data_IF_081510878844
#
_entry.id   IF_081510878844
#
_cell.length_a   1.000
_cell.length_b   1.000
_cell.length_c   1.000
_cell.angle_alpha   90.00
_cell.angle_beta   90.00
_cell.angle_gamma   90.00
#
_symmetry.space_group_name_H-M   'P 1'
#
loop_
_entity.id
_entity.type
_entity.pdbx_description
1 polymer ?
#
# COMPACT_ATOMS: atom_id res chain seq x y z
N UNK A 1 -11.28 -12.82 13.25
CA UNK A 1 -12.01 -11.85 13.56
C UNK A 1 -12.90 -11.05 12.71
N UNK A 2 -14.04 -10.66 12.99
CA UNK A 2 -14.57 -9.97 12.09
C UNK A 2 -14.38 -8.28 12.39
N UNK A 3 -13.73 -7.43 11.58
CA UNK A 3 -13.31 -6.10 12.12
C UNK A 3 -14.57 -5.39 11.51
N UNK A 4 -15.48 -5.24 10.83
CA UNK A 4 -15.79 -4.00 10.21
C UNK A 4 -17.48 -4.75 9.62
N UNK A 5 -18.79 -5.24 9.25
CA UNK A 5 -19.90 -5.56 8.56
C UNK A 5 -20.24 -3.82 8.28
N UNK A 6 -20.70 -4.08 5.96
CA UNK A 6 -21.89 -3.28 5.61
C UNK A 6 -22.80 -4.37 5.21
N UNK A 7 -24.27 -3.54 5.87
CA UNK A 7 -25.12 -4.57 5.61
C UNK A 7 -25.68 -3.33 4.06
N UNK A 8 -26.58 -4.13 3.08
CA UNK A 8 -27.49 -3.47 2.41
C UNK A 8 -28.51 -4.38 1.99
N UNK A 9 -29.50 -4.09 2.79
CA UNK A 9 -30.91 -4.37 2.05
C UNK A 9 -31.26 -3.86 0.65
N UNK A 10 -31.93 -4.94 0.03
CA UNK A 10 -32.82 -4.47 -1.28
C UNK A 10 -33.81 -5.39 -1.27
N UNK A 11 -35.01 -4.71 -2.24
CA UNK A 11 -36.32 -5.77 -2.37
C UNK A 11 -36.11 -5.44 -4.09
N UNK A 12 -36.34 -6.69 -4.48
CA UNK A 12 -36.28 -7.23 -6.20
C UNK A 12 -37.49 -7.73 -6.29
N UNK A 13 -38.59 -7.71 -6.92
CA UNK A 13 -39.81 -8.47 -7.93
C UNK A 13 -40.68 -8.83 -6.36
N UNK A 14 -40.41 -7.88 -5.21
CA UNK A 14 -41.24 -8.09 -3.98
C UNK A 14 -40.53 -9.31 -2.95
N UNK A 15 -39.32 -9.30 -3.25
CA UNK A 15 -38.98 -10.59 -2.13
C UNK A 15 -37.30 -9.34 -1.70
N UNK A 16 -37.14 -9.55 -0.57
CA UNK A 16 -36.15 -8.62 0.41
C UNK A 16 -35.02 -9.76 0.73
N UNK A 17 -33.93 -8.96 -0.01
CA UNK A 17 -32.27 -9.60 0.00
C UNK A 17 -31.70 -8.72 0.70
N UNK A 18 -30.46 -8.82 1.35
CA UNK A 18 -29.54 -8.02 2.25
C UNK A 18 -28.20 -9.09 1.71
N UNK A 19 -27.14 -8.04 1.17
CA UNK A 19 -25.95 -8.40 0.78
C UNK A 19 -25.32 -7.93 2.17
N UNK A 20 -24.51 -8.60 3.10
CA UNK A 20 -23.10 -8.68 4.29
C UNK A 20 -22.09 -8.46 3.47
N UNK A 21 -21.15 -7.56 3.77
CA UNK A 21 -19.88 -7.33 3.02
C UNK A 21 -19.60 -7.37 5.06
N UNK A 22 -18.36 -8.33 4.75
CA UNK A 22 -17.50 -8.26 6.09
C UNK A 22 -16.26 -8.48 5.81
N UNK A 23 -15.43 -7.84 6.58
CA UNK A 23 -13.88 -7.23 6.82
C UNK A 23 -13.48 -8.15 8.36
N UNK A 24 -12.53 -9.12 7.74
CA UNK A 24 -11.09 -9.38 8.83
C UNK A 24 -9.65 -9.11 8.42
N UNK A 25 -8.85 -9.28 9.13
CA UNK A 25 -7.46 -8.92 8.78
C UNK A 25 -7.09 -9.46 7.98
N UNK A 26 -7.37 -10.26 7.02
CA UNK A 26 -6.36 -11.13 5.70
C UNK A 26 -7.33 -11.07 4.50
N UNK A 27 -9.13 -10.92 4.99
CA UNK A 27 -9.69 -11.20 3.60
C UNK A 27 -11.08 -10.54 3.80
N UNK A 28 -11.28 -9.99 3.07
CA UNK A 28 -13.14 -9.80 2.57
C UNK A 28 -13.78 -10.64 2.24
N UNK A 29 -15.38 -10.74 2.61
CA UNK A 29 -16.57 -11.56 2.49
C UNK A 29 -17.48 -11.21 1.94
N UNK A 30 -18.27 -11.33 1.24
CA UNK A 30 -19.49 -10.72 0.52
C UNK A 30 -20.24 -12.18 0.51
N UNK A 31 -21.59 -11.72 1.22
CA UNK A 31 -22.41 -12.88 1.28
C UNK A 31 -23.95 -12.52 0.81
N UNK A 32 -24.86 -13.16 0.09
CA UNK A 32 -26.11 -13.11 -0.45
C UNK A 32 -26.67 -13.62 0.08
N UNK A 33 -28.20 -12.88 1.36
CA UNK A 33 -28.78 -13.36 1.90
C UNK A 33 -30.59 -12.97 1.01
N UNK A 34 -31.04 -14.07 0.80
CA UNK A 34 -32.74 -13.83 0.62
C UNK A 34 -34.00 -14.04 2.16
N UNK A 35 -33.90 -13.22 2.83
CA UNK A 35 -34.68 -13.13 4.07
C UNK A 35 -33.41 -13.73 4.74
N UNK A 36 -33.53 -14.84 5.68
CA UNK A 36 -32.50 -15.59 6.53
C UNK A 36 -31.44 -16.93 5.68
N UNK A 37 -31.95 -17.24 4.41
CA UNK A 37 -31.75 -18.40 3.84
C UNK A 37 -30.11 -17.11 3.32
N UNK A 38 -28.72 -18.33 3.37
CA UNK A 38 -27.85 -17.83 2.44
C UNK A 38 -28.12 -18.33 1.44
N UNK A 39 -27.53 -17.65 -0.12
CA UNK A 39 -28.25 -18.01 -1.51
C UNK A 39 -26.50 -17.98 -1.52
N UNK A 40 -25.47 -16.83 -1.58
CA UNK A 40 -24.28 -17.01 -2.32
C UNK A 40 -23.06 -16.58 -0.82
N UNK A 41 -21.81 -17.01 -1.13
CA UNK A 41 -20.77 -16.48 -0.37
C UNK A 41 -19.74 -16.17 -1.41
N UNK A 42 -18.59 -15.43 -0.96
CA UNK A 42 -17.84 -15.29 -2.00
C UNK A 42 -16.70 -14.72 -0.65
N UNK A 43 -15.47 -15.01 -0.93
CA UNK A 43 -14.27 -14.24 0.20
C UNK A 43 -12.92 -13.45 -1.16
N UNK A 44 -12.26 -12.72 -0.96
CA UNK A 44 -11.21 -12.59 -1.57
C UNK A 44 -10.10 -11.82 -0.48
N UNK A 45 -8.65 -12.56 -0.46
CA UNK A 45 -7.54 -12.13 0.44
C UNK A 45 -7.46 -10.73 0.19
N UNK A 46 -6.84 -10.08 0.84
CA UNK A 46 -5.94 -8.44 0.99
C UNK A 46 -5.06 -8.38 0.39
N UNK A 47 -4.61 -9.58 -0.11
CA UNK A 47 -3.06 -9.64 -0.72
C UNK A 47 -3.39 -9.76 -2.18
N UNK A 48 -5.22 -10.26 -2.42
CA UNK A 48 -5.20 -10.64 -3.88
C UNK A 48 -5.67 -9.09 -4.90
N UNK A 49 -5.64 -8.18 -3.75
CA UNK A 49 -6.24 -6.78 -4.33
C UNK A 49 -7.52 -6.21 -4.28
N UNK A 50 -8.34 -5.33 -4.94
CA UNK A 50 -9.64 -5.11 -4.56
C UNK A 50 -10.11 -5.37 -6.19
N UNK A 51 -11.50 -6.11 -5.65
CA UNK A 51 -12.08 -6.25 -7.08
C UNK A 51 -13.28 -6.61 -6.74
N UNK A 52 -14.63 -6.47 -7.12
CA UNK A 52 -16.19 -6.38 -6.91
C UNK A 52 -17.06 -7.75 -6.87
N UNK A 53 -17.42 -7.85 -5.73
CA UNK A 53 -18.15 -9.57 -6.19
C UNK A 53 -19.21 -9.45 -6.84
N UNK A 54 -19.92 -10.35 -7.41
CA UNK A 54 -20.86 -10.64 -8.54
C UNK A 54 -21.24 -11.71 -7.74
N UNK A 55 -22.77 -11.73 -7.39
CA UNK A 55 -23.31 -13.01 -6.89
C UNK A 55 -24.74 -12.57 -8.02
N UNK A 56 -24.88 -14.16 -8.60
CA UNK A 56 -26.19 -14.68 -8.94
C UNK A 56 -27.41 -14.40 -8.26
N UNK A 57 -28.60 -13.65 -9.30
CA UNK A 57 -29.71 -13.97 -8.19
C UNK A 57 -30.39 -15.21 -9.06
N UNK A 58 -31.45 -16.40 -7.99
CA UNK A 58 -32.10 -17.31 -8.75
C UNK A 58 -33.28 -16.68 -9.68
N UNK A 59 -33.18 -16.89 -10.78
CA UNK A 59 -33.97 -16.54 -12.37
C UNK A 59 -35.75 -17.17 -11.84
N UNK A 60 -36.34 -17.64 -10.82
CA UNK A 60 -37.25 -17.58 -10.09
C UNK A 60 -38.55 -16.66 -10.38
N UNK A 61 -38.07 -15.45 -10.56
CA UNK A 61 -38.75 -14.21 -10.80
C UNK A 61 -38.53 -13.43 -11.64
N UNK A 62 -37.96 -13.76 -12.97
CA UNK A 62 -38.56 -12.72 -14.61
C UNK A 62 -36.76 -12.50 -14.55
N UNK A 63 -36.00 -13.08 -14.77
CA UNK A 63 -35.04 -13.19 -16.01
C UNK A 63 -33.27 -13.23 -14.44
N UNK A 64 -31.92 -13.49 -14.81
CA UNK A 64 -30.93 -13.68 -14.60
C UNK A 64 -30.46 -12.43 -14.05
N UNK A 65 -31.15 -11.95 -12.86
CA UNK A 65 -30.10 -10.85 -12.71
C UNK A 65 -29.37 -10.87 -11.58
N UNK A 66 -27.93 -9.87 -11.63
CA UNK A 66 -26.44 -10.36 -10.73
C UNK A 66 -26.18 -8.93 -9.76
N UNK A 67 -25.81 -9.34 -8.68
CA UNK A 67 -25.74 -8.36 -8.10
C UNK A 67 -24.06 -7.83 -7.77
N UNK A 68 -23.42 -6.79 -7.92
CA UNK A 68 -22.49 -6.59 -8.37
C UNK A 68 -22.21 -5.49 -6.63
N UNK A 69 -21.43 -6.08 -6.18
CA UNK A 69 -21.07 -4.89 -4.57
C UNK A 69 -19.26 -4.50 -4.40
N UNK A 70 -19.22 -3.51 -4.09
CA UNK A 70 -17.95 -3.38 -4.52
C UNK A 70 -17.87 -1.57 -3.93
N UNK A 71 -16.46 -1.05 -3.92
CA UNK A 71 -16.48 0.45 -3.61
C UNK A 71 -17.06 1.29 -3.92
N UNK A 72 -17.73 2.35 -3.72
CA UNK A 72 -18.14 3.60 -4.02
C UNK A 72 -17.39 4.86 -3.87
N UNK A 73 -16.02 4.24 -3.13
CA UNK A 73 -15.55 4.89 -2.41
C UNK A 73 -14.63 4.28 -1.65
N UNK A 74 -13.07 5.28 -1.33
CA UNK A 74 -12.13 4.47 -0.44
C UNK A 74 -12.62 4.12 0.79
N UNK A 75 -13.64 4.75 1.42
CA UNK A 75 -14.58 4.25 2.93
C UNK A 75 -15.85 3.74 3.19
N UNK A 76 -16.40 3.12 1.45
CA UNK A 76 -17.72 2.85 1.55
C UNK A 76 -17.84 2.16 0.54
N UNK A 77 -18.94 0.59 1.01
CA UNK A 77 -19.37 -0.47 0.29
C UNK A 77 -20.56 0.06 -0.07
N UNK A 78 -20.53 0.00 -1.36
CA UNK A 78 -22.05 -0.43 -2.54
C UNK A 78 -22.46 -1.42 -3.29
N UNK A 79 -23.70 -1.60 -3.38
CA UNK A 79 -24.40 -2.42 -4.42
C UNK A 79 -25.24 -1.97 -5.62
N UNK A 80 -24.72 -2.81 -6.38
CA UNK A 80 -25.29 -2.10 -7.98
C UNK A 80 -26.38 -4.16 -8.40
N UNK A 81 -27.96 -3.98 -8.47
CA UNK A 81 -28.39 -4.94 -9.18
C UNK A 81 -28.76 -4.77 -10.38
N UNK A 82 -28.25 -5.69 -11.34
CA UNK A 82 -28.12 -5.45 -12.93
C UNK A 82 -29.33 -6.72 -13.37
N UNK A 83 -30.02 -6.37 -14.28
CA UNK A 83 -30.98 -7.01 -15.29
C UNK A 83 -30.78 -7.09 -16.36
N UNK A 84 -29.69 -7.82 -17.05
CA UNK A 84 -29.45 -8.14 -18.48
C UNK A 84 -28.51 -6.58 -18.29
N UNK A 85 -28.62 -5.16 -19.32
CA UNK A 85 -28.03 -4.45 -19.31
C UNK A 85 -28.48 -3.10 -18.62
N UNK A 86 -29.42 -3.45 -17.44
CA UNK A 86 -30.47 -2.40 -17.17
C UNK A 86 -29.91 -2.58 -15.61
N UNK A 87 -29.68 -1.50 -15.04
CA UNK A 87 -29.62 -1.32 -13.59
C UNK A 87 -30.67 -0.86 -12.50
N UNK A 88 -31.58 -2.04 -12.09
CA UNK A 88 -32.89 -1.98 -11.29
C UNK A 88 -32.61 -1.40 -9.88
N UNK A 89 -31.61 -1.41 -9.37
CA UNK A 89 -31.23 -1.05 -7.58
C UNK A 89 -29.99 -0.67 -7.92
N UNK A 90 -29.73 0.21 -7.26
CA UNK A 90 -28.66 1.05 -6.49
C UNK A 90 -28.61 1.85 -5.10
N UNK A 91 -27.56 1.10 -4.34
CA UNK A 91 -27.64 1.36 -3.15
C UNK A 91 -26.98 3.13 -2.98
N UNK A 92 -26.49 3.41 -4.15
CA UNK A 92 -25.59 5.07 -4.09
C UNK A 92 -26.00 5.39 -5.43
N UNK A 93 -26.95 5.85 -5.69
CA UNK A 93 -27.72 6.56 -6.73
C UNK A 93 -26.70 7.31 -7.63
N UNK A 94 -26.01 6.47 -9.13
CA UNK A 94 -24.99 7.61 -9.85
C UNK A 94 -23.58 7.11 -9.37
N UNK A 95 -23.16 5.97 -8.39
CA UNK A 95 -21.68 5.84 -8.48
C UNK A 95 -21.72 4.37 -8.97
N UNK A 96 -20.78 4.52 -9.51
CA UNK A 96 -19.99 3.19 -9.65
C UNK A 96 -19.47 2.38 -8.69
N UNK A 97 -20.07 1.25 -8.56
CA UNK A 97 -19.50 -0.06 -7.66
C UNK A 97 -18.38 -0.27 -7.30
N UNK A 98 -17.86 -0.31 -9.24
CA UNK A 98 -16.14 -1.10 -9.30
C UNK A 98 -15.26 0.74 -9.16
N UNK A 99 -15.73 1.41 -8.30
CA UNK A 99 -14.84 2.38 -8.43
C UNK A 99 -13.57 2.36 -8.11
N UNK A 100 -13.05 1.20 -7.13
CA UNK A 100 -11.86 1.15 -6.77
C UNK A 100 -11.30 0.36 -7.83
N UNK A 101 -11.92 -0.85 -8.29
CA UNK A 101 -11.53 -1.83 -9.92
C UNK A 101 -10.84 -1.09 -10.80
N UNK A 102 -11.74 -0.13 -11.05
CA UNK A 102 -11.49 0.85 -12.19
C UNK A 102 -10.33 1.92 -11.75
N UNK A 103 -10.15 2.42 -10.78
CA UNK A 103 -8.82 3.31 -10.42
C UNK A 103 -7.94 2.30 -10.30
N UNK A 104 -8.05 0.96 -9.70
CA UNK A 104 -6.77 0.25 -10.10
C UNK A 104 -6.50 -0.57 -11.19
N UNK A 105 -7.19 0.26 -12.26
CA UNK A 105 -7.14 -0.40 -13.75
C UNK A 105 -7.17 0.71 -14.87
N UNK A 106 -7.07 1.74 -13.55
CA UNK A 106 -6.32 3.33 -14.64
C UNK A 106 -7.41 3.57 -15.75
N UNK A 107 -8.72 3.17 -15.24
CA UNK A 107 -10.09 3.66 -16.62
C UNK A 107 -10.81 4.96 -15.60
N UNK A 108 -10.16 6.04 -15.10
CA UNK A 108 -10.73 7.07 -14.42
C UNK A 108 -10.91 8.22 -14.64
N UNK A 109 -10.79 8.59 -16.10
CA UNK A 109 -10.89 9.65 -16.68
C UNK A 109 -11.90 9.69 -18.02
N UNK A 110 -13.03 8.72 -17.94
CA UNK A 110 -14.23 9.03 -18.84
C UNK A 110 -15.19 9.17 -17.79
N UNK A 111 -15.74 10.54 -17.52
CA UNK A 111 -16.93 10.61 -17.37
C UNK A 111 -17.24 12.15 -17.71
N UNK A 112 -17.93 11.92 -18.90
CA UNK A 112 -18.79 12.97 -19.55
C UNK A 112 -19.12 11.90 -20.77
N UNK A 113 -20.46 11.80 -20.82
CA UNK A 113 -21.15 11.99 -22.24
C UNK A 113 -20.82 11.16 -23.34
N UNK A 114 -21.15 9.38 -23.77
CA UNK A 114 -21.62 9.70 -25.25
C UNK A 114 -22.27 7.82 -25.50
N UNK A 115 -23.60 7.85 -25.35
CA UNK A 115 -23.90 5.96 -25.58
C UNK A 115 -23.29 6.00 -26.97
N UNK A 116 -22.46 4.58 -26.75
CA UNK A 116 -22.14 3.53 -27.46
C UNK A 116 -21.85 2.74 -27.04
N UNK A 117 -22.73 1.27 -27.15
CA UNK A 117 -22.27 0.37 -26.33
C UNK A 117 -21.19 -0.41 -27.68
N UNK A 118 -20.01 -0.58 -27.05
CA UNK A 118 -18.67 -0.98 -27.05
C UNK A 118 -18.75 -2.20 -26.51
N UNK A 119 -18.47 -3.76 -26.68
CA UNK A 119 -18.11 -4.38 -26.02
C UNK A 119 -16.67 -4.90 -25.41
N UNK A 120 -16.11 -4.51 -24.41
CA UNK A 120 -14.81 -4.95 -23.79
C UNK A 120 -13.69 -5.68 -24.77
N UNK A 121 -12.71 -5.23 -24.69
CA UNK A 121 -11.32 -5.32 -24.52
C UNK A 121 -10.20 -4.56 -23.74
N UNK A 122 -9.25 -5.52 -23.12
CA UNK A 122 -8.43 -4.95 -22.49
C UNK A 122 -8.69 -4.87 -21.01
N UNK A 123 -9.28 -5.96 -20.43
CA UNK A 123 -9.10 -6.30 -18.76
C UNK A 123 -7.30 -6.52 -18.56
N UNK A 124 -6.81 -6.12 -18.05
CA UNK A 124 -5.67 -6.83 -17.19
C UNK A 124 -6.12 -7.59 -16.67
N UNK A 125 -5.48 -9.47 -16.81
CA UNK A 125 -6.55 -10.52 -16.05
C UNK A 125 -5.62 -10.37 -14.87
N UNK A 126 -6.99 -10.10 -14.25
CA UNK A 126 -6.67 -10.29 -12.41
C UNK A 126 -6.64 -11.67 -12.15
N UNK A 127 -6.10 -12.43 -13.04
CA UNK A 127 -5.74 -13.46 -12.30
C UNK A 127 -4.39 -13.54 -12.35
N UNK A 128 -3.73 -12.86 -13.51
CA UNK A 128 -2.37 -12.57 -13.49
C UNK A 128 -1.59 -11.47 -12.86
N UNK A 129 -2.14 -10.65 -12.30
CA UNK A 129 -1.76 -9.64 -11.28
C UNK A 129 -1.74 -10.55 -9.86
N UNK A 130 -2.87 -11.62 -9.42
CA UNK A 130 -2.67 -12.28 -8.16
C UNK A 130 -1.71 -13.03 -8.36
N UNK A 131 -1.23 -14.04 -9.24
CA UNK A 131 0.36 -14.73 -9.34
C UNK A 131 1.26 -14.09 -9.89
N UNK A 132 1.55 -13.40 -9.92
CA UNK A 132 2.25 -11.84 -9.68
C UNK A 132 2.50 -11.63 -8.13
N UNK A 133 1.79 -11.26 -7.35
CA UNK A 133 1.71 -10.82 -6.26
C UNK A 133 2.38 -12.22 -5.82
N UNK A 134 1.92 -12.66 -5.41
CA UNK A 134 1.99 -14.65 -4.60
C UNK A 134 3.09 -15.04 -5.09
N UNK A 135 3.25 -14.56 -6.37
CA UNK A 135 5.32 -15.31 -6.21
C UNK A 135 6.09 -14.02 -6.11
N UNK A 136 5.94 -12.87 -5.89
CA UNK A 136 6.70 -11.82 -5.01
C UNK A 136 6.85 -11.73 -3.89
N UNK A 137 5.62 -11.90 -3.12
CA UNK A 137 5.35 -12.57 -1.60
C UNK A 137 6.77 -13.76 -1.33
N UNK A 138 6.23 -14.68 -2.14
CA UNK A 138 6.76 -15.83 -1.99
C UNK A 138 8.41 -16.29 -2.31
N UNK A 139 9.20 -14.48 -2.95
CA UNK A 139 10.46 -14.85 -3.03
C UNK A 139 11.14 -13.88 -1.87
N UNK A 140 9.84 -12.70 -1.75
CA UNK A 140 10.66 -11.80 -0.67
C UNK A 140 10.45 -11.87 0.70
N UNK A 141 9.21 -12.59 1.07
CA UNK A 141 8.95 -13.10 2.84
C UNK A 141 10.55 -13.48 3.39
N UNK A 142 11.10 -14.20 3.30
CA UNK A 142 12.63 -14.08 4.04
C UNK A 142 13.03 -12.81 4.35
N UNK A 143 13.35 -11.86 3.27
CA UNK A 143 14.00 -10.26 3.86
C UNK A 143 12.55 -9.63 4.51
N UNK A 144 11.93 -9.92 4.60
CA UNK A 144 10.37 -9.03 5.38
C UNK A 144 10.80 -9.55 6.95
N UNK A 145 11.41 -11.17 6.95
CA UNK A 145 11.35 -11.74 7.92
C UNK A 145 12.61 -11.15 8.74
N UNK A 146 13.57 -10.98 8.18
CA UNK A 146 14.98 -10.84 8.45
C UNK A 146 14.73 -9.49 8.80
N UNK A 147 13.84 -8.17 8.50
CA UNK A 147 14.45 -7.39 8.29
C UNK A 147 12.97 -7.11 10.10
N UNK A 148 12.50 -7.49 10.57
CA UNK A 148 11.89 -7.77 11.32
C UNK A 148 12.55 -8.76 12.53
N UNK A 149 13.22 -9.47 12.31
CA UNK A 149 13.82 -10.10 13.36
C UNK A 149 15.08 -8.68 14.11
N UNK A 150 15.39 -8.14 13.14
CA UNK A 150 16.95 -7.02 13.54
C UNK A 150 16.55 -5.86 14.23
N UNK A 151 14.86 -5.68 13.44
CA UNK A 151 13.60 -4.29 14.48
C UNK A 151 13.54 -4.99 15.98
N UNK A 152 13.51 -6.44 16.01
CA UNK A 152 12.90 -6.85 17.35
C UNK A 152 14.03 -7.31 18.05
N UNK A 153 15.28 -7.28 17.79
CA UNK A 153 16.71 -7.21 18.02
C UNK A 153 16.60 -5.81 18.81
N UNK A 154 16.88 -4.65 17.64
CA UNK A 154 17.17 -3.15 18.40
C UNK A 154 16.03 -2.37 19.57
N UNK A 155 14.46 -3.34 19.45
CA UNK A 155 14.02 -3.04 20.34
C UNK A 155 14.39 -3.46 21.61
N UNK A 156 14.34 -4.37 21.57
CA UNK A 156 15.09 -5.80 22.73
C UNK A 156 15.95 -5.29 23.63
N UNK A 157 17.24 -5.35 22.85
CA UNK A 157 18.60 -4.42 23.43
C UNK A 157 18.07 -3.03 24.04
N UNK A 158 17.63 -1.88 23.22
CA UNK A 158 17.10 -0.76 23.95
C UNK A 158 16.65 -0.62 24.99
N UNK A 159 15.30 -2.01 25.09
CA UNK A 159 14.52 -2.22 25.98
C UNK A 159 15.15 -2.59 27.48
N UNK A 160 15.99 -3.66 27.49
CA UNK A 160 16.64 -4.41 28.33
C UNK A 160 18.01 -3.95 28.66
N UNK A 161 18.33 -3.06 28.39
CA UNK A 161 19.45 -2.00 28.73
C UNK A 161 19.62 -0.62 28.93
N UNK A 162 17.91 -0.01 28.44
CA UNK A 162 17.98 0.91 28.56
C UNK A 162 19.23 2.52 27.94
N UNK A 163 20.03 1.57 27.14
CA UNK A 163 20.68 1.74 26.37
C UNK A 163 20.60 2.01 25.06
N UNK A 164 20.06 3.21 24.26
CA UNK A 164 20.01 3.57 23.20
C UNK A 164 21.13 3.55 22.01
N UNK A 165 22.08 3.88 22.54
CA UNK A 165 23.52 3.89 21.96
C UNK A 165 24.02 2.10 21.75
N UNK A 166 23.87 1.36 23.01
CA UNK A 166 24.12 0.25 22.54
C UNK A 166 22.90 -0.81 21.50
N UNK A 167 21.99 -0.06 21.68
CA UNK A 167 20.78 -0.97 21.01
C UNK A 167 21.44 -0.58 19.68
N UNK A 168 21.11 0.64 18.92
CA UNK A 168 22.06 1.19 17.29
C UNK A 168 23.13 0.62 17.35
N UNK A 169 24.50 0.23 17.98
CA UNK A 169 25.78 -0.73 18.13
C UNK A 169 25.40 -2.34 17.22
N UNK A 170 24.75 -2.56 18.50
CA UNK A 170 24.29 -4.23 18.02
C UNK A 170 23.34 -4.11 16.90
N UNK A 171 22.39 -2.89 16.56
CA UNK A 171 21.63 -3.28 15.28
C UNK A 171 22.54 -3.03 14.42
N UNK A 172 23.38 -2.38 14.17
CA UNK A 172 24.44 -2.20 13.24
C UNK A 172 25.05 -3.27 12.82
N UNK A 173 25.66 -3.97 14.16
CA UNK A 173 26.69 -4.69 13.72
C UNK A 173 25.61 -6.10 13.02
N UNK A 174 24.55 -6.76 13.88
CA UNK A 174 24.00 -7.64 13.25
C UNK A 174 23.14 -7.00 11.33
N UNK A 175 22.67 -5.87 11.22
CA UNK A 175 22.90 -5.57 9.56
C UNK A 175 24.38 -6.07 8.82
N UNK A 176 25.34 -5.95 9.62
CA UNK A 176 26.86 -6.04 8.76
C UNK A 176 26.83 -7.49 9.31
N UNK A 177 26.45 -8.38 9.78
CA UNK A 177 26.10 -9.83 9.44
C UNK A 177 24.99 -10.66 8.86
N UNK A 178 24.51 -10.03 8.51
CA UNK A 178 23.47 -10.10 7.83
C UNK A 178 24.24 -9.88 6.50
N UNK A 179 24.78 -8.73 5.73
CA UNK A 179 25.51 -8.70 4.90
C UNK A 179 26.44 -9.67 4.49
N UNK A 180 27.40 -9.98 5.46
CA UNK A 180 28.08 -11.10 5.49
C UNK A 180 27.35 -12.49 5.09
N UNK A 181 26.85 -12.86 5.95
CA UNK A 181 25.48 -13.98 5.40
C UNK A 181 25.24 -14.38 4.06
N UNK A 182 24.48 -13.18 4.11
CA UNK A 182 23.71 -13.09 2.27
C UNK A 182 24.51 -13.87 1.44
N UNK A 183 25.66 -13.85 1.46
CA UNK A 183 27.35 -13.57 0.18
C UNK A 183 27.21 -15.84 0.61
N UNK A 184 26.84 -16.57 1.51
CA UNK A 184 26.31 -17.75 1.85
C UNK A 184 24.98 -18.24 1.78
N UNK A 185 23.87 -17.59 1.91
CA UNK A 185 22.69 -17.98 1.91
C UNK A 185 22.11 -17.80 -0.10
N UNK A 186 21.64 -18.70 -0.23
CA UNK A 186 21.06 -19.11 -1.57
C UNK A 186 19.27 -18.04 -1.67
N UNK A 187 18.84 -17.52 -0.02
CA UNK A 187 18.06 -17.05 -0.17
C UNK A 187 18.15 -15.45 0.02
N UNK A 188 17.36 -14.56 -0.87
CA UNK A 188 17.61 -13.28 -0.49
C UNK A 188 16.92 -12.57 0.88
N UNK A 189 17.96 -12.59 1.74
CA UNK A 189 17.80 -11.70 3.18
C UNK A 189 17.58 -10.65 3.11
N UNK A 190 18.27 -9.69 2.20
CA UNK A 190 18.21 -8.29 2.08
C UNK A 190 17.26 -7.34 1.77
N UNK A 191 16.69 -8.42 0.65
CA UNK A 191 15.40 -7.53 -0.10
C UNK A 191 15.68 -6.30 -1.02
N UNK A 192 16.96 -6.57 -1.40
CA UNK A 192 17.60 -5.43 -2.38
C UNK A 192 18.14 -4.34 -1.14
N UNK A 193 17.57 -3.89 -0.33
CA UNK A 193 17.50 -2.49 0.40
C UNK A 193 18.17 -2.54 1.83
N UNK A 194 18.64 -3.55 1.96
CA UNK A 194 19.23 -3.65 3.51
C UNK A 194 20.55 -3.48 3.45
N UNK A 195 21.59 -3.35 2.18
CA UNK A 195 22.88 -2.63 1.99
C UNK A 195 22.56 -1.43 2.52
N UNK A 196 21.80 -1.03 2.00
CA UNK A 196 21.65 0.88 1.83
C UNK A 196 21.09 0.60 3.57
N UNK A 197 20.19 0.58 3.99
CA UNK A 197 19.56 0.63 5.22
C UNK A 197 20.93 0.10 6.44
N UNK A 198 21.43 -0.81 6.28
CA UNK A 198 22.36 -1.07 7.22
C UNK A 198 24.07 -0.15 7.46
N UNK A 199 24.28 0.47 5.93
CA UNK A 199 25.38 1.98 5.15
C UNK A 199 24.19 2.92 6.17
N UNK A 200 23.13 3.08 6.48
CA UNK A 200 22.66 4.09 6.84
C UNK A 200 22.57 3.68 8.02
N UNK A 201 21.92 2.38 9.15
CA UNK A 201 22.80 2.82 10.28
C UNK A 201 24.08 3.08 10.58
N UNK A 202 24.81 2.81 9.84
CA UNK A 202 25.99 2.72 10.66
C UNK A 202 26.45 4.43 10.37
N UNK A 203 26.19 5.26 9.14
CA UNK A 203 25.81 6.37 9.21
C UNK A 203 25.12 7.41 10.15
N UNK A 204 23.78 6.66 10.63
CA UNK A 204 23.00 7.29 11.98
C UNK A 204 23.02 6.98 13.37
N UNK A 205 24.58 5.55 13.76
CA UNK A 205 24.91 5.22 14.77
C UNK A 205 26.12 6.17 15.22
N UNK A 206 27.15 6.57 13.84
CA UNK A 206 28.33 7.57 13.89
C UNK A 206 28.24 8.91 14.13
N UNK A 207 26.47 9.28 13.62
CA UNK A 207 25.69 10.62 13.84
C UNK A 207 26.13 10.87 15.57
N UNK A 208 25.03 9.60 16.31
CA UNK A 208 24.72 9.93 17.35
C UNK A 208 25.79 9.62 18.14
N UNK A 209 26.91 8.89 17.61
CA UNK A 209 28.07 8.92 18.67
C UNK A 209 28.80 10.33 18.71
N UNK A 210 29.31 10.64 17.30
CA UNK A 210 30.04 12.00 17.07
C UNK A 210 29.02 13.69 17.64
N UNK A 211 27.88 13.41 17.41
CA UNK A 211 26.96 14.88 17.36
C UNK A 211 25.84 14.21 18.53
N UNK A 212 25.98 15.07 19.81
CA UNK A 212 25.37 14.59 21.29
C UNK A 212 24.42 15.40 21.85
N UNK A 213 24.35 16.48 20.85
CA UNK A 213 23.60 17.96 21.55
C UNK A 213 21.89 17.79 20.94
N UNK A 214 21.69 18.21 21.59
CA UNK A 214 19.89 18.26 21.24
C UNK A 214 19.42 19.00 19.88
N UNK A 215 20.38 19.79 19.37
CA UNK A 215 20.24 20.51 18.00
C UNK A 215 20.36 19.40 16.76
N UNK A 216 21.43 18.75 17.17
CA UNK A 216 21.88 17.63 15.91
C UNK A 216 20.71 16.30 16.31
N UNK A 217 19.99 16.22 17.61
CA UNK A 217 19.48 14.94 17.82
C UNK A 217 18.20 15.48 16.73
N UNK A 218 17.71 16.98 16.89
CA UNK A 218 16.85 17.47 15.50
C UNK A 218 17.07 17.18 14.37
N UNK A 219 18.21 17.31 14.20
CA UNK A 219 18.94 17.82 12.73
C UNK A 219 18.88 16.23 12.37
N UNK A 220 19.22 15.42 12.76
CA UNK A 220 19.48 13.86 12.34
C UNK A 220 18.79 13.68 11.39
N UNK A 221 17.04 13.44 11.45
CA UNK A 221 16.21 13.27 10.32
C UNK A 221 16.45 13.93 9.16
N UNK A 222 16.76 15.33 9.38
CA UNK A 222 17.16 16.33 8.31
C UNK A 222 18.54 15.65 7.12
N UNK A 223 19.37 15.89 7.93
CA UNK A 223 20.47 15.29 7.45
C UNK A 223 20.46 13.43 6.82
N UNK A 224 19.97 12.77 7.17
CA UNK A 224 19.68 11.53 6.37
C UNK A 224 18.75 11.19 5.93
N UNK A 225 17.84 12.32 5.65
CA UNK A 225 16.42 12.47 4.73
C UNK A 225 17.19 13.12 3.52
N UNK A 226 17.68 13.80 3.80
CA UNK A 226 18.66 14.77 2.93
C UNK A 226 19.55 13.51 1.61
N UNK A 227 20.29 12.82 2.78
CA UNK A 227 21.21 11.86 2.02
C UNK A 227 20.45 10.93 1.40
N UNK A 228 19.41 10.25 2.25
CA UNK A 228 18.29 9.43 1.51
C UNK A 228 18.05 9.77 0.04
N UNK A 229 17.90 10.56 0.19
CA UNK A 229 17.10 11.72 -1.13
C UNK A 229 17.71 12.09 -2.18
N UNK A 230 18.73 12.31 -1.84
CA UNK A 230 19.74 12.41 -2.59
C UNK A 230 20.59 11.09 -3.57
N UNK A 231 20.36 10.27 -2.59
CA UNK A 231 21.22 8.56 -3.19
C UNK A 231 19.67 8.18 -4.49
N UNK A 232 18.57 8.28 -3.54
CA UNK A 232 17.20 8.53 -4.43
C UNK A 232 17.25 9.19 -6.16
N UNK A 233 17.56 10.38 -5.73
CA UNK A 233 17.80 11.31 -6.99
C UNK A 233 18.62 10.96 -8.35
N UNK A 234 19.99 10.54 -7.95
CA UNK A 234 20.73 9.92 -8.21
C UNK A 234 20.89 8.75 -9.04
N UNK A 235 19.64 7.99 -8.61
CA UNK A 235 19.46 7.03 -9.10
C UNK A 235 17.90 7.31 -10.17
N UNK A 236 16.77 7.71 -9.75
CA UNK A 236 15.88 8.47 -10.69
C UNK A 236 16.09 9.00 -11.81
N UNK A 237 17.41 9.84 -12.11
CA UNK A 237 17.70 10.90 -12.79
C UNK A 237 18.48 9.94 -13.66
N UNK A 238 19.91 9.95 -13.29
CA UNK A 238 21.08 8.90 -14.10
C UNK A 238 20.72 7.41 -14.11
N UNK A 239 20.34 6.95 -13.51
CA UNK A 239 20.08 5.14 -13.78
C UNK A 239 18.24 5.38 -13.79
N UNK A 240 17.56 6.10 -14.07
CA UNK A 240 16.58 5.50 -14.89
C UNK A 240 15.65 4.79 -13.27
N UNK A 241 16.13 5.06 -12.25
CA UNK A 241 15.51 4.11 -10.97
C UNK A 241 15.69 2.11 -11.42
N UNK A 242 16.42 2.36 -12.05
CA UNK A 242 17.33 0.84 -12.09
C UNK A 242 18.06 0.16 -10.60
N UNK A 243 17.72 0.77 -9.91
CA UNK A 243 18.36 0.93 -8.16
C UNK A 243 17.23 0.05 -7.43
N UNK A 244 16.75 1.47 -7.02
CA UNK A 244 15.88 1.78 -5.33
C UNK A 244 14.17 1.96 -6.49
N UNK A 245 14.31 2.47 -7.50
CA UNK A 245 12.80 2.15 -7.74
C UNK A 245 12.13 0.55 -8.39
N UNK A 246 13.21 0.03 -9.03
CA UNK A 246 13.19 -1.62 -9.12
C UNK A 246 13.51 -2.41 -8.52
N UNK A 247 13.62 -2.03 -7.19
CA UNK A 247 13.56 -2.93 -6.00
C UNK A 247 12.00 -2.46 -5.21
N UNK A 248 11.72 -0.67 -4.67
CA UNK A 248 10.20 -0.94 -4.82
C UNK A 248 9.22 -1.42 -5.52
N UNK A 249 9.54 -1.62 -6.46
CA UNK A 249 8.43 -2.13 -7.62
C UNK A 249 8.51 -3.65 -6.93
N UNK A 250 9.13 -4.42 -6.43
CA UNK A 250 9.44 -5.53 -6.05
C UNK A 250 8.30 -5.91 -4.82
N UNK A 251 8.40 -4.73 -4.14
CA UNK A 251 7.14 -4.73 -2.90
C UNK A 251 6.03 -4.41 -3.18
N UNK A 252 5.71 -3.39 -4.47
CA UNK A 252 4.52 -3.18 -4.73
C UNK A 252 3.66 -4.27 -5.43
N UNK A 253 2.33 -4.21 -5.43
CA UNK A 253 1.18 -4.38 -6.02
C UNK A 253 0.81 -4.04 -7.48
N UNK A 254 1.56 -2.85 -7.53
CA UNK A 254 1.12 -2.60 -9.02
C UNK A 254 2.57 -2.55 -9.24
N UNK A 255 2.22 -2.15 -11.05
CA UNK A 255 3.62 -2.03 -11.65
C UNK A 255 3.31 -0.60 -11.83
N UNK A 256 4.83 0.18 -11.61
CA UNK A 256 5.75 1.82 -11.66
C UNK A 256 6.37 1.80 -12.47
N UNK A 257 6.59 2.72 -13.24
CA UNK A 257 7.50 3.68 -13.28
C UNK A 257 8.61 3.62 -12.43
N UNK A 258 9.87 2.94 -12.83
CA UNK A 258 10.69 3.14 -11.78
C UNK A 258 11.90 4.17 -11.40
N UNK A 259 11.79 5.30 -12.95
CA UNK A 259 12.79 6.56 -12.58
C UNK A 259 11.66 7.22 -11.98
N UNK A 260 10.34 7.62 -12.19
CA UNK A 260 9.63 8.03 -11.32
C UNK A 260 9.17 7.79 -9.90
N UNK A 261 8.80 6.69 -9.29
CA UNK A 261 9.11 6.44 -8.05
C UNK A 261 10.62 6.62 -7.58
N UNK A 262 11.48 6.31 -7.85
CA UNK A 262 12.27 6.77 -7.70
C UNK A 262 13.21 8.19 -7.14
N UNK A 263 12.68 9.15 -8.12
CA UNK A 263 12.40 10.90 -8.22
C UNK A 263 11.57 11.13 -6.85
N UNK A 264 10.16 10.49 -7.31
CA UNK A 264 9.26 10.76 -6.01
C UNK A 264 9.44 10.53 -4.67
N UNK A 265 9.94 9.49 -4.64
CA UNK A 265 10.64 9.19 -2.81
C UNK A 265 11.66 10.30 -2.89
N UNK A 266 12.58 10.46 -4.06
CA UNK A 266 13.74 11.73 -3.54
C UNK A 266 12.89 13.27 -2.96
N UNK A 267 11.85 13.55 -3.56
CA UNK A 267 11.26 14.50 -3.18
C UNK A 267 10.53 14.46 -1.80
N UNK A 268 9.55 13.11 -1.95
CA UNK A 268 9.46 12.74 -0.57
C UNK A 268 10.18 13.14 0.78
N UNK A 269 11.60 12.56 0.55
CA UNK A 269 12.71 12.65 1.50
C UNK A 269 12.67 14.30 1.72
N UNK A 270 13.46 14.77 0.52
CA UNK A 270 13.55 16.69 0.57
C UNK A 270 12.54 17.15 1.82
N UNK A 271 11.07 17.14 1.22
CA UNK A 271 10.15 17.68 1.52
C UNK A 271 9.90 17.77 3.20
N UNK A 272 9.67 16.27 3.61
CA UNK A 272 9.95 15.83 4.99
C UNK A 272 11.23 16.06 5.49
N UNK A 273 12.66 16.67 5.09
CA UNK A 273 13.76 16.91 5.53
C UNK A 273 13.40 18.26 6.22
N UNK A 274 12.88 19.52 4.84
CA UNK A 274 12.66 20.57 5.14
C UNK A 274 11.82 20.97 5.96
N UNK A 275 10.33 20.00 6.03
CA UNK A 275 10.07 20.22 7.17
C UNK A 275 10.05 20.00 8.54
N UNK A 276 10.99 18.90 8.82
CA UNK A 276 11.73 18.66 10.01
C UNK A 276 12.65 19.79 10.16
N UNK A 277 13.46 20.32 9.56
CA UNK A 277 14.36 21.51 9.41
C UNK A 277 13.62 22.73 9.83
N UNK A 278 11.91 23.05 8.90
CA UNK A 278 11.43 24.18 9.58
C UNK A 278 10.86 24.06 10.84
N UNK A 279 10.40 23.22 11.29
CA UNK A 279 9.54 22.63 12.42
C UNK A 279 10.85 22.80 13.56
N UNK A 280 12.01 22.26 13.75
CA UNK A 280 13.11 22.23 14.60
C UNK A 280 13.97 23.95 14.83
N UNK A 281 13.40 24.80 13.93
CA UNK A 281 14.49 25.84 13.57
C UNK A 281 13.18 27.16 13.90
N UNK A 282 11.61 26.72 14.01
CA UNK A 282 10.99 28.04 14.40
C UNK A 282 10.29 27.71 15.02
N UNK A 283 10.20 26.15 16.11
CA UNK A 283 9.31 26.19 17.21
C UNK A 283 9.72 25.34 18.82
N UNK A 284 9.25 25.38 19.15
CA UNK A 284 9.68 24.50 20.61
C UNK A 284 10.21 22.97 20.73
N UNK A 285 10.81 22.65 21.17
CA UNK A 285 11.20 21.48 21.36
C UNK A 285 9.85 20.16 21.51
N UNK A 286 8.93 20.86 22.57
CA UNK A 286 7.72 20.08 22.83
C UNK A 286 6.71 20.12 21.76
N UNK A 287 6.68 21.29 20.67
CA UNK A 287 5.81 20.85 19.21
C UNK A 287 7.16 19.82 18.43
N UNK A 288 8.28 19.79 17.88
CA UNK A 288 8.98 19.42 17.50
C UNK A 288 8.58 17.84 17.61
N UNK A 289 8.63 17.35 18.86
CA UNK A 289 8.43 15.60 19.46
C UNK A 289 6.74 15.90 18.89
N UNK A 290 5.90 16.67 19.23
CA UNK A 290 4.74 16.74 18.97
C UNK A 290 4.50 16.09 17.38
N UNK A 291 5.68 16.61 16.42
CA UNK A 291 5.61 16.57 15.08
C UNK A 291 6.18 15.50 14.96
N UNK A 292 7.55 15.23 15.16
CA UNK A 292 8.07 13.62 14.95
C UNK A 292 7.06 12.30 15.24
N UNK A 293 6.19 12.40 16.22
CA UNK A 293 5.59 11.48 16.80
C UNK A 293 4.30 11.43 15.86
N UNK A 294 3.32 12.19 15.65
CA UNK A 294 1.61 12.31 15.51
C UNK A 294 1.90 12.85 13.89
N UNK A 295 2.53 14.26 13.38
CA UNK A 295 2.40 14.99 12.22
C UNK A 295 3.23 13.95 10.87
N UNK A 296 4.22 13.82 11.34
CA UNK A 296 5.17 13.51 10.32
C UNK A 296 4.75 11.98 9.54
N UNK A 297 4.59 10.94 10.37
CA UNK A 297 3.69 9.97 9.63
C UNK A 297 2.49 9.93 8.86
N UNK A 298 1.69 10.72 9.41
CA UNK A 298 0.27 11.05 8.26
C UNK A 298 0.83 11.55 7.17
N UNK A 299 1.85 13.04 7.46
CA UNK A 299 2.21 13.52 5.94
C UNK A 299 3.09 12.62 4.82
N UNK A 300 3.86 11.93 5.38
CA UNK A 300 4.66 11.13 4.70
C UNK A 300 3.51 9.88 4.03
N UNK A 301 2.92 9.58 4.58
CA UNK A 301 2.29 8.64 4.20
C UNK A 301 0.99 8.94 2.71
N UNK A 302 0.44 10.37 3.26
CA UNK A 302 -0.31 11.34 2.01
C UNK A 302 0.52 11.31 0.89
N UNK A 303 1.87 11.69 1.26
CA UNK A 303 2.72 12.26 -0.18
C UNK A 303 2.96 10.96 -0.69
N UNK A 304 3.57 9.87 -0.18
CA UNK A 304 3.77 8.63 -0.95
C UNK A 304 2.80 7.68 -1.78
N UNK A 305 1.06 7.83 -1.09
CA UNK A 305 -0.14 7.53 -1.46
C UNK A 305 -0.40 8.55 -3.20
N UNK A 306 0.57 9.61 -2.97
CA UNK A 306 -0.06 10.93 -4.21
C UNK A 306 1.24 10.11 -5.39
N UNK A 307 2.84 10.13 -4.83
CA UNK A 307 3.79 9.47 -5.20
C UNK A 307 3.53 7.99 -6.14
N UNK A 308 2.96 7.56 -5.62
CA UNK A 308 2.26 5.60 -6.38
C UNK A 308 1.72 6.12 -7.45
N UNK A 309 0.85 7.17 -6.78
CA UNK A 309 -0.38 7.51 -8.22
C UNK A 309 0.01 8.11 -9.40
N UNK A 310 1.05 9.64 -8.89
CA UNK A 310 1.56 9.32 -9.98
C UNK A 310 2.67 9.02 -10.92
N UNK A 311 3.71 7.76 -10.17
CA UNK A 311 4.60 6.67 -10.93
C UNK A 311 3.94 5.31 -11.03
N UNK A 312 2.78 5.19 -11.05
CA UNK A 312 2.22 4.83 -11.79
C UNK A 312 2.12 4.17 -13.34
N UNK A 313 2.51 2.82 -14.01
CA UNK A 313 2.43 2.46 -15.37
C UNK A 313 0.75 2.63 -15.75
N UNK A 314 0.23 3.68 -16.88
CA UNK A 314 -0.78 2.78 -17.54
C UNK A 314 -0.84 1.99 -18.50
N UNK A 315 -1.81 1.62 -18.74
CA UNK A 315 -2.09 0.61 -19.74
C UNK A 315 -1.54 1.00 -21.22
N UNK A 316 -1.62 2.36 -21.61
CA UNK A 316 -0.95 3.42 -22.49
C UNK A 316 0.48 3.05 -22.83
N UNK A 317 1.00 2.95 -21.56
CA UNK A 317 2.87 3.30 -21.80
C UNK A 317 3.36 2.11 -22.18
N UNK A 318 4.65 2.51 -23.24
CA UNK A 318 5.01 1.99 -23.62
C UNK A 318 5.81 0.73 -23.00
N UNK A 319 6.22 -0.42 -22.61
CA UNK A 319 6.90 -1.52 -22.34
C UNK A 319 8.66 -0.89 -21.65
#
# INVERSE_FOLDING_TARGET
MRIWTYLRPFSHHGVDYTVEVSFTFSQTFSRLFRGKKLLDEQSIQHMDGIQTFVHALPADVGGAARVEVGYVSWWSVGIAVLQGDHTVYESHPGKNVRFAEGMMQGSALSLANDGSSDPASSGLDIGQMIESNQSKWQRNKYSIYADLALGALFYSVGKFTEDLALAAIVGAGAGLALVVLQRFVKVDLLGGFAVFGTIMLVISAAFSLALQDDYWVQMKGTVLGLLTASVFMIDGVLRQGAYFGARMERYMPLPLHHNRIAVGMSGLGIVMALANYYVAENFSEDFWLTWTTFLDMPLSIGLFYAIIFWARKKPTDPA
#
